data_IF_232621298958
#
_entry.id   IF_232621298958
#
_cell.length_a   1.000
_cell.length_b   1.000
_cell.length_c   1.000
_cell.angle_alpha   90.00
_cell.angle_beta   90.00
_cell.angle_gamma   90.00
#
_symmetry.space_group_name_H-M   'P 1'
#
loop_
_entity.id
_entity.type
_entity.pdbx_description
1 polymer ?
#
# COMPACT_ATOMS: atom_id res chain seq x y z
N UNK A 1 -12.60 6.58 -17.59
CA UNK A 1 -11.00 6.15 -17.02
C UNK A 1 -10.01 7.77 -17.01
N UNK A 2 -9.77 8.44 -18.26
CA UNK A 2 -8.53 9.52 -18.42
C UNK A 2 -9.12 10.28 -16.99
N UNK A 3 -9.94 10.90 -17.11
CA UNK A 3 -10.37 11.90 -16.06
C UNK A 3 -10.20 12.03 -15.24
N UNK A 4 -10.26 10.67 -14.63
CA UNK A 4 -9.82 10.39 -13.45
C UNK A 4 -8.39 9.99 -12.92
N UNK A 5 -7.55 9.94 -13.73
CA UNK A 5 -6.13 10.00 -13.90
C UNK A 5 -5.83 11.04 -13.65
N UNK A 6 -6.31 12.25 -14.54
CA UNK A 6 -5.77 13.71 -14.39
C UNK A 6 -6.08 14.25 -13.24
N UNK A 7 -7.85 13.88 -12.14
CA UNK A 7 -7.76 14.44 -10.91
C UNK A 7 -6.73 13.93 -9.83
N UNK A 8 -6.83 12.82 -9.93
CA UNK A 8 -5.14 11.94 -9.42
C UNK A 8 -3.74 12.68 -9.01
N UNK A 9 -3.34 13.32 -10.47
CA UNK A 9 -2.63 13.66 -10.67
C UNK A 9 -2.27 14.95 -10.65
N UNK A 10 -3.64 16.06 -10.43
CA UNK A 10 -3.91 17.37 -9.68
C UNK A 10 -4.07 17.02 -8.26
N UNK A 11 -4.51 16.51 -7.46
CA UNK A 11 -4.34 15.87 -6.32
C UNK A 11 -2.99 16.02 -5.90
N UNK A 12 -2.32 15.26 -6.31
CA UNK A 12 -0.70 15.00 -5.87
C UNK A 12 0.17 15.59 -5.98
N UNK A 13 -0.41 16.83 -7.42
CA UNK A 13 0.62 17.77 -7.23
C UNK A 13 0.07 19.15 -6.11
N UNK A 14 -1.27 19.13 -5.99
CA UNK A 14 -1.76 19.83 -4.83
C UNK A 14 -1.04 19.64 -3.58
N UNK A 15 -1.06 18.73 -3.29
CA UNK A 15 -0.75 18.23 -2.13
C UNK A 15 0.88 17.61 -1.73
N UNK A 16 1.79 18.17 -2.93
CA UNK A 16 3.14 17.74 -3.22
C UNK A 16 3.42 16.36 -2.85
N UNK A 17 2.96 15.51 -3.57
CA UNK A 17 2.94 13.99 -3.36
C UNK A 17 3.77 13.59 -4.62
N UNK A 18 3.71 13.93 -5.96
CA UNK A 18 3.79 13.37 -6.75
C UNK A 18 4.60 12.57 -7.11
N UNK A 19 5.32 12.43 -6.16
CA UNK A 19 6.66 11.22 -6.24
C UNK A 19 5.90 9.76 -6.26
N UNK A 20 4.37 9.39 -5.38
CA UNK A 20 3.18 8.18 -4.70
C UNK A 20 2.91 7.94 -6.63
N UNK A 21 3.15 8.88 -7.29
CA UNK A 21 2.32 8.31 -8.83
C UNK A 21 3.56 7.08 -9.51
N UNK A 22 4.43 7.55 -9.27
CA UNK A 22 5.65 6.44 -9.68
C UNK A 22 5.83 5.31 -8.78
N UNK A 23 5.82 6.14 -6.99
CA UNK A 23 6.46 4.96 -6.41
C UNK A 23 5.49 4.15 -5.25
N UNK A 24 4.00 4.57 -5.94
CA UNK A 24 3.20 3.83 -5.33
C UNK A 24 1.98 3.27 -6.31
N UNK A 25 1.07 4.44 -6.83
CA UNK A 25 -0.08 4.33 -8.05
C UNK A 25 0.55 3.47 -9.25
N UNK A 26 1.50 3.38 -9.65
CA UNK A 26 2.07 2.79 -10.85
C UNK A 26 2.43 1.49 -10.77
N UNK A 27 2.61 0.73 -9.59
CA UNK A 27 2.99 0.03 -8.82
C UNK A 27 2.38 -1.12 -8.26
N UNK A 28 1.39 -0.27 -7.36
CA UNK A 28 -0.27 -0.96 -7.64
C UNK A 28 -1.19 -1.58 -8.35
N UNK A 29 -0.79 -0.67 -10.18
CA UNK A 29 -1.61 -0.94 -11.08
C UNK A 29 -0.64 -2.07 -11.52
N UNK A 30 0.77 -2.03 -11.54
CA UNK A 30 1.25 -3.24 -12.22
C UNK A 30 0.99 -4.27 -11.70
N UNK A 31 0.71 -4.64 -10.09
CA UNK A 31 0.80 -5.83 -9.31
C UNK A 31 -0.77 -5.96 -9.94
N UNK A 32 -1.64 -5.24 -9.68
CA UNK A 32 -3.23 -5.66 -10.38
C UNK A 32 -3.15 -6.17 -10.84
N UNK A 33 -2.85 -5.43 -12.24
CA UNK A 33 -2.92 -6.20 -13.74
C UNK A 33 -2.68 -7.77 -13.67
N UNK A 34 -1.02 -7.70 -13.26
CA UNK A 34 -0.41 -9.19 -13.40
C UNK A 34 -1.72 -10.15 -12.77
N UNK A 35 -1.84 -9.94 -11.10
CA UNK A 35 -3.17 -10.61 -10.63
C UNK A 35 -4.29 -10.99 -11.27
N UNK A 36 -4.84 -9.76 -12.13
CA UNK A 36 -5.95 -9.94 -12.61
C UNK A 36 -6.10 -10.59 -13.70
N UNK A 37 -4.92 -11.08 -14.63
CA UNK A 37 -4.70 -12.27 -15.41
C UNK A 37 -4.79 -13.94 -14.96
N UNK A 38 -4.25 -14.18 -13.35
CA UNK A 38 -4.72 -15.14 -12.61
C UNK A 38 -6.30 -15.33 -12.30
N UNK A 39 -6.70 -14.12 -12.05
CA UNK A 39 -7.78 -14.41 -11.09
C UNK A 39 -9.21 -14.12 -11.82
N UNK A 40 -8.88 -13.11 -12.98
CA UNK A 40 -10.20 -12.69 -13.86
C UNK A 40 -11.15 -11.78 -13.43
N UNK A 41 -11.09 -10.87 -12.85
CA UNK A 41 -11.50 -10.34 -12.21
C UNK A 41 -12.83 -9.23 -12.70
N UNK A 42 -13.61 -8.74 -12.58
CA UNK A 42 -14.16 -7.71 -13.42
C UNK A 42 -13.09 -6.52 -13.49
N UNK A 43 -12.77 -6.18 -14.92
CA UNK A 43 -11.69 -5.35 -15.11
C UNK A 43 -11.69 -3.54 -14.45
N UNK A 44 -13.01 -3.29 -14.95
CA UNK A 44 -13.82 -1.91 -14.50
C UNK A 44 -13.54 -1.40 -13.52
N UNK A 45 -14.36 -2.68 -12.44
CA UNK A 45 -14.39 -2.36 -10.89
C UNK A 45 -12.77 -1.91 -10.49
N UNK A 46 -11.68 -3.18 -10.29
CA UNK A 46 -10.25 -3.22 -10.15
C UNK A 46 -9.96 -2.10 -10.58
N UNK A 47 -9.94 -1.11 -12.27
CA UNK A 47 -9.09 -0.26 -12.07
C UNK A 47 -9.63 0.74 -11.46
N UNK A 48 -10.90 1.38 -11.87
CA UNK A 48 -11.59 2.41 -10.31
C UNK A 48 -10.80 2.42 -9.25
N UNK A 49 -10.82 0.95 -8.06
CA UNK A 49 -10.39 0.68 -7.14
C UNK A 49 -8.65 1.28 -7.44
N UNK A 50 -8.51 0.51 -7.91
CA UNK A 50 -6.73 0.68 -8.04
C UNK A 50 -6.59 2.16 -8.20
N UNK A 51 -7.13 3.02 -9.02
CA UNK A 51 -6.66 4.75 -9.02
C UNK A 51 -7.14 5.27 -7.98
N UNK A 52 -8.44 4.64 -7.13
CA UNK A 52 -8.87 5.95 -6.15
C UNK A 52 -8.80 5.17 -4.87
N UNK A 53 -8.03 3.91 -4.57
CA UNK A 53 -8.42 3.33 -3.00
C UNK A 53 -7.50 4.75 -1.88
N UNK A 54 -6.52 5.45 -2.60
CA UNK A 54 -5.68 6.17 -1.81
C UNK A 54 -6.03 7.57 -2.29
N UNK A 55 -7.13 8.09 -2.50
CA UNK A 55 -7.84 9.42 -2.56
C UNK A 55 -7.79 10.00 -1.53
N UNK A 56 -8.41 9.41 -0.38
CA UNK A 56 -8.45 9.80 1.22
C UNK A 56 -7.19 9.99 1.88
N UNK A 57 -6.10 9.20 1.47
CA UNK A 57 -4.80 9.47 2.01
C UNK A 57 -4.00 11.25 1.44
N UNK A 58 -4.20 10.92 -0.21
CA UNK A 58 -3.69 11.90 -1.10
C UNK A 58 -4.21 13.49 -0.10
N UNK A 59 -5.43 13.57 -0.48
CA UNK A 59 -6.49 14.36 0.52
C UNK A 59 -6.56 15.02 1.86
N UNK A 60 -6.25 13.93 2.45
CA UNK A 60 -6.75 14.14 4.16
C UNK A 60 -5.37 13.42 5.01
N UNK A 61 -4.95 12.88 4.29
CA UNK A 61 -3.47 12.42 5.32
C UNK A 61 -4.04 10.47 5.76
N UNK A 62 -2.91 10.07 6.19
CA UNK A 62 -3.27 8.75 6.82
C UNK A 62 -4.20 7.73 7.49
N UNK A 63 -4.76 9.07 8.71
CA UNK A 63 -6.00 8.56 9.30
C UNK A 63 -7.06 8.24 8.73
N UNK A 64 -7.77 6.87 8.94
CA UNK A 64 -8.93 6.91 7.90
C UNK A 64 -9.39 6.75 6.89
N UNK A 65 -8.43 6.97 5.92
CA UNK A 65 -7.78 7.12 4.69
C UNK A 65 -8.75 6.14 3.65
N UNK A 66 -8.90 5.00 3.97
CA UNK A 66 -9.97 3.85 3.54
C UNK A 66 -11.56 4.72 4.12
N UNK A 67 -12.35 4.97 4.70
CA UNK A 67 -12.91 5.45 5.09
C UNK A 67 -13.58 7.10 4.01
N UNK A 68 -12.58 7.67 4.36
CA UNK A 68 -12.70 9.29 3.48
C UNK A 68 -12.51 9.04 2.01
N UNK A 69 -11.32 7.96 1.49
CA UNK A 69 -11.43 7.81 0.40
C UNK A 69 -12.82 6.92 -0.52
N UNK A 70 -13.48 6.20 0.20
CA UNK A 70 -14.63 5.48 -0.08
C UNK A 70 -15.68 6.16 -0.33
N UNK A 71 -15.84 7.49 0.45
CA UNK A 71 -16.71 8.77 0.29
C UNK A 71 -16.35 9.45 -0.57
N UNK A 72 -14.95 9.92 -0.50
CA UNK A 72 -14.66 10.59 -2.31
C UNK A 72 -14.67 10.08 -3.76
N UNK A 73 -14.54 8.29 -3.49
CA UNK A 73 -14.46 7.70 -4.59
C UNK A 73 -16.30 7.58 -5.11
N UNK A 74 -17.21 7.93 -4.28
CA UNK A 74 -18.16 7.53 -4.46
C UNK A 74 -18.92 9.15 -5.15
N UNK A 75 -18.49 10.20 -4.33
CA UNK A 75 -18.72 11.68 -5.26
C UNK A 75 -18.05 11.31 -6.66
N UNK A 76 -16.90 11.24 -6.97
CA UNK A 76 -16.01 11.10 -8.04
C UNK A 76 -16.95 10.68 -8.93
N UNK A 77 -17.46 9.01 -9.01
CA UNK A 77 -17.93 8.02 -9.75
C UNK A 77 -19.31 8.39 -9.99
N UNK A 78 -20.19 9.03 -9.56
CA UNK A 78 -21.41 9.37 -9.18
C UNK A 78 -21.04 10.85 -10.56
N UNK A 79 -20.28 11.83 -10.18
CA UNK A 79 -20.02 12.47 -11.11
C UNK A 79 -19.43 12.99 -12.37
N UNK A 80 -18.80 11.00 -12.64
CA UNK A 80 -18.46 10.23 -13.47
C UNK A 80 -19.79 9.70 -14.63
N UNK A 81 -20.91 9.64 -13.57
CA UNK A 81 -22.17 8.46 -14.30
C UNK A 81 -22.06 7.46 -14.11
N UNK A 82 -21.28 6.69 -13.45
CA UNK A 82 -20.99 5.66 -13.11
C UNK A 82 -22.33 4.99 -12.49
N UNK A 83 -22.78 3.67 -12.78
CA UNK A 83 -23.99 3.08 -11.79
C UNK A 83 -23.60 3.00 -10.35
N UNK A 84 -25.02 2.79 -9.48
CA UNK A 84 -24.84 2.58 -7.76
C UNK A 84 -23.93 0.87 -8.04
N UNK A 85 -24.11 0.00 -8.38
CA UNK A 85 -24.04 -1.26 -8.48
C UNK A 85 -22.37 -1.13 -8.54
N UNK A 86 -21.57 -0.59 -9.41
CA UNK A 86 -20.51 -0.07 -9.77
C UNK A 86 -19.45 0.85 -8.32
N UNK A 87 -20.40 1.73 -8.30
CA UNK A 87 -19.82 2.38 -6.79
C UNK A 87 -19.98 1.81 -5.68
N UNK A 88 -20.50 0.95 -5.49
CA UNK A 88 -20.96 0.11 -4.05
C UNK A 88 -19.58 -0.53 -4.32
N UNK A 89 -19.23 -1.65 -5.26
CA UNK A 89 -18.44 -2.28 -5.18
C UNK A 89 -16.53 -1.88 -5.29
N UNK A 90 -16.72 -0.65 -5.87
CA UNK A 90 -15.61 0.13 -5.73
C UNK A 90 -15.13 0.23 -4.60
N UNK A 91 -16.12 1.20 -3.37
CA UNK A 91 -16.10 1.34 -2.42
C UNK A 91 -15.85 0.19 -1.27
N UNK A 92 -16.16 -0.93 -1.35
CA UNK A 92 -16.26 -2.49 -0.56
C UNK A 92 -14.55 -2.54 -0.96
N UNK A 93 -14.00 -2.39 -2.09
CA UNK A 93 -12.54 -2.64 -2.44
C UNK A 93 -11.38 -1.41 -1.82
N UNK A 94 -12.07 -0.27 -1.45
CA UNK A 94 -11.30 0.77 -1.33
C UNK A 94 -11.88 0.96 0.37
N UNK A 95 -12.90 0.47 1.17
CA UNK A 95 -13.01 0.07 2.77
C UNK A 95 -12.19 -1.14 2.86
N UNK A 96 -11.96 -2.09 2.39
CA UNK A 96 -11.31 -3.11 2.93
C UNK A 96 -9.66 -3.23 2.27
N UNK A 97 -8.92 -2.33 1.80
CA UNK A 97 -7.60 -2.82 0.75
C UNK A 97 -6.53 -2.73 2.33
N UNK A 98 -7.10 -2.27 3.48
CA UNK A 98 -6.17 -2.16 4.68
C UNK A 98 -5.84 -3.30 4.92
N UNK A 99 -7.12 -4.56 5.51
CA UNK A 99 -7.02 -5.34 5.94
C UNK A 99 -6.73 -5.39 7.50
N UNK A 100 -7.52 -4.02 8.08
CA UNK A 100 -6.89 -4.52 9.34
C UNK A 100 -7.88 -4.40 10.47
N UNK A 101 -8.58 -4.95 10.35
CA UNK A 101 -10.18 -6.01 11.01
C UNK A 101 -10.81 -7.07 10.50
N UNK A 102 -10.66 -8.23 11.00
CA UNK A 102 -11.76 -9.08 10.80
C UNK A 102 -13.49 -8.73 9.99
N UNK A 103 -13.56 -7.68 10.55
CA UNK A 103 -15.33 -7.06 10.11
C UNK A 103 -14.60 -6.52 8.32
N UNK A 104 -13.93 -5.78 8.08
CA UNK A 104 -13.46 -5.09 6.92
C UNK A 104 -11.89 -6.01 6.13
N UNK A 105 -12.53 -7.24 5.92
CA UNK A 105 -11.10 -7.79 5.43
C UNK A 105 -11.90 -8.22 3.72
N UNK A 106 -10.87 -7.58 2.48
CA UNK A 106 -11.75 -8.03 1.25
C UNK A 106 -12.29 -9.49 1.17
N UNK A 107 -13.32 -9.61 0.43
CA UNK A 107 -14.52 -10.72 0.58
C UNK A 107 -14.29 -11.08 -0.97
N UNK A 108 -14.47 -9.44 -2.17
CA UNK A 108 -14.29 -9.78 -3.50
C UNK A 108 -13.14 -10.19 -4.13
N UNK A 109 -13.21 -10.81 -5.56
CA UNK A 109 -11.68 -11.15 -6.01
C UNK A 109 -11.07 -9.69 -5.95
N UNK A 110 -11.82 -8.48 -6.50
CA UNK A 110 -11.40 -7.39 -6.50
C UNK A 110 -10.35 -6.62 -5.70
N UNK A 111 -11.79 -6.44 -4.07
CA UNK A 111 -10.82 -6.32 -3.47
C UNK A 111 -9.76 -6.87 -2.72
N UNK A 112 -9.68 -8.42 -2.82
CA UNK A 112 -8.81 -9.12 -2.54
C UNK A 112 -7.36 -9.18 -3.38
N UNK A 113 -7.69 -8.89 -4.71
CA UNK A 113 -6.24 -8.21 -5.55
C UNK A 113 -6.30 -7.24 -5.75
N UNK A 114 -6.44 -5.28 -4.95
CA UNK A 114 -6.46 -4.97 -4.12
C UNK A 114 -5.33 -4.43 -3.54
N UNK A 115 -5.92 -5.21 -2.74
CA UNK A 115 -5.39 -5.09 -0.97
C UNK A 115 -4.23 -6.19 -0.92
N UNK A 116 -3.91 -6.97 -1.72
CA UNK A 116 -2.70 -7.87 -2.67
C UNK A 116 -1.50 -6.95 -3.33
N UNK A 117 -2.26 -6.29 -4.09
CA UNK A 117 -1.04 -5.38 -4.98
C UNK A 117 -0.98 -4.07 -4.00
N UNK A 118 -1.41 -3.62 -3.26
CA UNK A 118 -0.95 -2.47 -2.70
C UNK A 118 -0.70 -2.89 -1.61
N UNK A 119 -0.11 -4.11 -0.86
CA UNK A 119 0.74 -5.03 -0.20
C UNK A 119 2.17 -5.26 -0.78
N UNK A 120 2.19 -5.62 -1.84
CA UNK A 120 3.34 -5.81 -2.57
C UNK A 120 4.14 -4.90 -3.10
N UNK A 121 3.45 -3.72 -3.51
CA UNK A 121 3.79 -2.19 -3.75
C UNK A 121 5.09 -2.05 -2.82
N UNK A 122 4.96 -2.38 -1.99
CA UNK A 122 5.55 -1.79 -0.33
C UNK A 122 6.54 -2.53 -0.48
N UNK A 123 6.41 -3.44 -1.10
CA UNK A 123 8.05 -4.60 -0.64
C UNK A 123 8.99 -4.26 -2.12
N UNK A 124 8.11 -3.66 -3.03
CA UNK A 124 9.39 -2.93 -4.24
C UNK A 124 10.02 -1.94 -4.15
N UNK A 125 9.27 -0.51 -2.68
CA UNK A 125 9.79 0.79 -2.70
C UNK A 125 10.30 0.63 -0.97
N UNK A 126 10.68 -0.30 -0.73
CA UNK A 126 11.63 -0.55 0.64
C UNK A 126 12.47 1.01 1.01
N UNK A 127 13.73 1.02 0.20
CA UNK A 127 13.88 2.65 0.32
C UNK A 127 12.44 3.74 0.72
N UNK A 128 11.53 3.85 0.27
CA UNK A 128 10.96 4.77 0.57
C UNK A 128 10.08 5.05 2.06
N UNK A 129 10.48 3.74 2.84
CA UNK A 129 9.76 3.44 4.09
C UNK A 129 11.05 4.04 5.03
N UNK A 130 12.28 3.65 4.66
CA UNK A 130 13.32 4.10 5.34
C UNK A 130 13.50 5.58 6.01
N UNK A 131 13.12 6.56 4.29
CA UNK A 131 12.81 7.57 4.21
C UNK A 131 11.98 8.05 4.90
N UNK A 132 10.53 7.64 4.76
CA UNK A 132 9.43 8.05 5.50
C UNK A 132 9.66 7.99 7.24
N UNK A 133 10.36 6.78 7.64
CA UNK A 133 10.36 6.87 9.61
C UNK A 133 11.42 7.58 9.86
N UNK A 134 12.66 7.76 8.77
CA UNK A 134 13.43 8.89 9.09
C UNK A 134 13.20 10.56 9.22
N UNK A 135 12.46 10.72 8.06
CA UNK A 135 12.58 11.99 7.66
C UNK A 135 11.02 12.61 7.89
N UNK A 136 10.03 12.08 7.92
CA UNK A 136 8.44 12.34 8.40
C UNK A 136 8.65 11.89 9.51
N UNK A 137 8.85 11.18 10.32
CA UNK A 137 8.97 10.35 11.48
C UNK A 137 9.91 10.89 12.55
N UNK A 138 10.87 11.25 11.83
CA UNK A 138 11.99 11.48 13.20
C UNK A 138 12.46 10.59 13.79
N UNK A 139 12.21 9.21 13.25
CA UNK A 139 12.93 8.37 13.60
C UNK A 139 14.45 8.34 13.70
N UNK A 140 15.45 7.21 14.39
CA UNK A 140 16.50 6.94 14.36
C UNK A 140 16.96 5.69 13.66
N UNK A 141 17.67 5.39 13.53
CA UNK A 141 18.62 4.12 12.22
C UNK A 141 18.08 3.13 13.43
N UNK A 142 18.31 2.63 14.44
CA UNK A 142 17.23 1.55 15.35
C UNK A 142 15.90 1.74 15.15
N UNK A 143 15.07 2.54 15.65
CA UNK A 143 13.81 2.93 15.48
C UNK A 143 13.22 2.35 14.33
N UNK A 144 14.01 3.15 13.07
CA UNK A 144 13.39 2.85 11.43
C UNK A 144 13.73 1.47 11.17
N UNK A 145 14.59 0.56 11.37
CA UNK A 145 14.84 -0.81 10.86
C UNK A 145 13.85 -1.34 11.51
N UNK A 146 13.62 -0.77 13.57
CA UNK A 146 12.27 -1.84 13.44
C UNK A 146 10.75 -1.42 13.19
N UNK A 147 10.89 -0.10 12.73
CA UNK A 147 9.44 -0.19 12.00
C UNK A 147 9.39 -0.37 11.10
N UNK A 148 10.02 -0.55 9.70
CA UNK A 148 10.40 -0.85 8.73
C UNK A 148 9.78 -2.38 8.23
N UNK A 149 10.90 -3.04 9.70
CA UNK A 149 10.81 -4.66 9.35
C UNK A 149 9.23 -4.72 9.80
N UNK A 150 8.27 -4.55 10.71
CA UNK A 150 7.08 -4.32 11.42
C UNK A 150 6.21 -4.35 10.35
N UNK A 151 6.66 -3.08 9.80
CA UNK A 151 5.58 -2.98 8.33
C UNK A 151 5.47 -3.99 7.10
N UNK A 152 6.82 -4.19 6.88
CA UNK A 152 7.09 -5.13 5.69
C UNK A 152 6.53 -6.68 6.23
N UNK A 153 6.52 -6.67 7.33
CA UNK A 153 6.42 -8.55 8.25
C UNK A 153 4.94 -8.41 7.93
N UNK A 154 4.73 -7.21 8.26
CA UNK A 154 2.57 -7.00 8.16
C UNK A 154 2.08 -7.24 7.39
N UNK A 155 2.48 -6.78 6.09
CA UNK A 155 2.60 -6.74 4.80
C UNK A 155 2.33 -7.73 4.18
N UNK A 156 3.49 -8.98 4.10
CA UNK A 156 4.03 -9.99 3.67
C UNK A 156 2.68 -11.22 4.37
N UNK A 157 2.68 -11.17 6.24
CA UNK A 157 1.98 -12.08 6.32
C UNK A 157 0.75 -11.48 6.71
N UNK A 158 -0.25 -10.69 6.54
CA UNK A 158 -1.71 -10.01 7.01
C UNK A 158 -2.52 -9.73 5.90
N UNK A 159 -1.29 -8.99 4.48
CA UNK A 159 -2.04 -7.98 3.19
C UNK A 159 -1.71 -8.75 2.34
N UNK A 160 -0.74 -9.68 1.50
CA UNK A 160 -1.11 -10.34 0.54
C UNK A 160 -1.75 -11.54 0.76
N UNK A 161 -2.89 -11.94 0.62
CA UNK A 161 -4.27 -12.30 0.35
C UNK A 161 -3.94 -13.53 -0.37
N UNK A 162 -3.49 -13.52 -1.85
CA UNK A 162 -3.04 -14.19 -3.27
C UNK A 162 -1.87 -14.90 -2.84
N UNK A 163 -1.81 -16.17 -3.05
CA UNK A 163 -0.52 -16.53 -2.92
C UNK A 163 0.57 -16.25 -4.19
N UNK A 164 -0.18 -16.30 -5.12
CA UNK A 164 0.84 -15.83 -6.75
C UNK A 164 1.60 -14.24 -6.24
N UNK A 165 0.91 -13.52 -5.37
CA UNK A 165 1.22 -12.48 -4.53
C UNK A 165 2.81 -12.05 -4.43
N UNK A 166 2.70 -13.02 -3.12
CA UNK A 166 3.96 -13.76 -2.42
C UNK A 166 5.09 -13.99 -3.86
N UNK A 167 4.24 -14.94 -4.19
CA UNK A 167 5.49 -15.75 -5.16
C UNK A 167 6.41 -14.11 -6.45
N UNK A 168 5.58 -13.45 -6.57
CA UNK A 168 6.12 -12.55 -7.48
C UNK A 168 6.95 -11.52 -6.85
N UNK A 169 6.95 -11.20 -5.15
CA UNK A 169 7.55 -10.63 -4.37
C UNK A 169 8.66 -11.00 -3.94
N UNK A 170 8.67 -12.44 -4.05
CA UNK A 170 9.39 -13.35 -2.83
C UNK A 170 11.10 -12.94 -2.58
N UNK A 171 11.51 -12.42 -3.86
CA UNK A 171 13.13 -12.30 -3.84
C UNK A 171 13.11 -10.86 -2.91
N UNK A 172 12.43 -10.22 -3.53
CA UNK A 172 12.56 -8.82 -2.83
C UNK A 172 12.67 -9.14 -1.08
N UNK A 173 11.02 -9.93 -0.69
CA UNK A 173 11.25 -9.74 0.78
C UNK A 173 12.31 -10.43 1.35
N UNK A 174 12.94 -12.03 0.74
CA UNK A 174 13.97 -12.36 1.15
C UNK A 174 15.21 -11.90 1.43
N UNK A 175 15.18 -10.57 0.01
CA UNK A 175 16.74 -9.79 -0.05
C UNK A 175 16.47 -8.43 1.43
N UNK A 176 15.73 -7.97 1.51
CA UNK A 176 15.03 -7.33 2.61
C UNK A 176 15.86 -8.19 3.98
N UNK A 177 14.80 -9.30 4.28
CA UNK A 177 15.20 -10.22 5.58
C UNK A 177 16.91 -9.76 5.95
N UNK A 178 17.54 -10.07 5.00
CA UNK A 178 19.04 -10.50 5.12
C UNK A 178 19.57 -9.48 5.09
N UNK A 179 19.27 -8.24 4.52
CA UNK A 179 19.95 -6.73 4.77
C UNK A 179 19.43 -6.36 6.01
N UNK A 180 17.95 -6.49 6.30
CA UNK A 180 17.69 -5.57 7.85
C UNK A 180 17.86 -6.29 8.85
N UNK A 181 18.08 -7.96 8.46
CA UNK A 181 18.37 -8.80 9.71
C UNK A 181 20.00 -8.72 10.15
N UNK A 182 20.85 -8.51 9.11
CA UNK A 182 22.10 -7.80 9.41
C UNK A 182 22.58 -6.93 10.28
N UNK A 183 21.26 -5.68 9.81
CA UNK A 183 21.98 -4.51 10.39
C UNK A 183 21.57 -4.50 11.94
N UNK A 184 20.47 -5.15 12.27
CA UNK A 184 19.58 -5.11 13.40
C UNK A 184 20.81 -5.90 14.26
N UNK A 185 21.23 -7.18 13.79
CA UNK A 185 22.47 -7.86 15.04
C UNK A 185 23.91 -6.67 15.16
N UNK A 186 24.07 -6.61 13.66
CA UNK A 186 25.48 -4.90 14.09
C UNK A 186 25.05 -4.21 15.15
N UNK A 187 23.83 -3.54 15.27
CA UNK A 187 23.22 -2.65 16.08
C UNK A 187 22.61 -2.78 17.45
N UNK A 188 22.89 -4.25 17.38
CA UNK A 188 22.33 -4.92 19.00
C UNK A 188 24.29 -4.88 19.57
N UNK A 189 24.85 -5.72 18.79
CA UNK A 189 26.22 -5.80 18.87
C UNK A 189 26.82 -4.34 20.18
N UNK A 190 26.65 -3.54 19.19
CA UNK A 190 26.94 -2.14 19.87
C UNK A 190 26.49 -2.42 21.41
N UNK A 191 25.48 -2.67 22.12
CA UNK A 191 24.99 -2.79 23.20
C UNK A 191 25.91 -3.01 24.04
N UNK A 192 25.84 -4.32 23.60
CA UNK A 192 27.18 -5.36 24.15
C UNK A 192 28.28 -4.55 24.55
N UNK A 193 28.90 -3.68 23.73
CA UNK A 193 30.07 -3.51 24.10
C UNK A 193 30.09 -2.29 24.95
N UNK A 194 28.86 -1.14 25.14
CA UNK A 194 28.73 -0.20 25.57
C UNK A 194 28.71 -0.47 27.20
N UNK A 195 27.82 -1.95 27.33
CA UNK A 195 27.86 -2.44 28.87
C UNK A 195 28.93 -3.29 29.24
N UNK A 196 29.90 -3.62 28.64
CA UNK A 196 31.18 -3.83 28.77
C UNK A 196 32.30 -3.12 29.78
N UNK A 197 32.10 -1.32 29.38
CA UNK A 197 32.80 -0.45 29.30
C UNK A 197 32.47 0.68 30.17
N UNK A 198 31.43 0.24 30.99
CA UNK A 198 30.93 1.27 31.95
C UNK A 198 30.84 0.34 33.50
#
# INVERSE_FOLDING_TARGET
>A
MEKIKELLRWELRKNNRMYEWNLHMMIVKKYAERLAEVYNPDREILELSVWLHDIGKIRYGEINHHISGAQDAEIILRDHNYSEDVIAKVKECILSHRCESRERMPESIEAKILATANAMSKLEVIPVFFWEACHEMGLGIRESCDWVAEEIERNWNKKILLPEGKEMVRDNYDAFRAIVGTTRESLNGEKNVRLQVA
#
